data_IF_065997998454
#
_entry.id   IF_065997998454
#
_cell.length_a   1.000
_cell.length_b   1.000
_cell.length_c   1.000
_cell.angle_alpha   90.00
_cell.angle_beta   90.00
_cell.angle_gamma   90.00
#
_symmetry.space_group_name_H-M   'P 1'
#
loop_
_entity.id
_entity.type
_entity.pdbx_description
1 polymer ?
#
# COMPACT_ATOMS: atom_id res chain seq x y z
N UNK A 1 0.06 -26.27 3.81
CA UNK A 1 1.29 -26.74 3.04
C UNK A 1 1.18 -28.44 2.91
N UNK A 2 1.94 -28.91 1.56
CA UNK A 2 1.63 -30.03 1.18
C UNK A 2 1.78 -30.93 2.06
N UNK A 3 1.71 -32.42 2.34
CA UNK A 3 2.01 -33.69 3.06
C UNK A 3 3.63 -33.57 3.10
N UNK A 4 4.07 -33.47 2.38
CA UNK A 4 5.56 -33.55 2.47
C UNK A 4 6.56 -32.52 2.89
N UNK A 5 5.93 -31.58 3.34
CA UNK A 5 6.17 -30.15 3.88
C UNK A 5 6.07 -30.11 4.67
N UNK A 6 4.75 -30.70 5.30
CA UNK A 6 4.17 -29.51 6.69
C UNK A 6 4.89 -30.41 8.16
N UNK A 7 5.78 -31.46 7.85
CA UNK A 7 6.46 -32.27 8.98
C UNK A 7 8.03 -31.34 9.19
N UNK A 8 8.06 -30.86 8.62
CA UNK A 8 10.17 -30.35 8.17
C UNK A 8 9.85 -29.29 7.89
N UNK A 9 8.96 -28.02 6.96
CA UNK A 9 9.25 -27.01 6.77
C UNK A 9 9.19 -25.89 8.60
N UNK A 10 10.43 -25.24 8.90
CA UNK A 10 9.98 -24.49 9.96
C UNK A 10 8.76 -22.94 9.11
N UNK A 11 8.29 -22.80 10.11
CA UNK A 11 7.39 -21.80 9.46
C UNK A 11 6.73 -20.93 10.56
N UNK A 12 7.02 -19.79 10.19
CA UNK A 12 6.52 -18.61 11.42
C UNK A 12 5.56 -17.89 10.50
N UNK A 13 4.04 -17.98 10.98
CA UNK A 13 2.85 -17.34 10.55
C UNK A 13 2.53 -16.06 11.49
N UNK A 14 2.79 -15.01 11.18
CA UNK A 14 2.20 -13.84 11.75
C UNK A 14 0.71 -13.19 11.42
N UNK A 15 0.03 -13.05 12.52
CA UNK A 15 -1.49 -12.65 12.13
C UNK A 15 -1.28 -11.07 13.04
N UNK A 16 -2.18 -9.91 12.36
CA UNK A 16 -2.23 -8.26 12.84
C UNK A 16 -3.91 -8.00 12.83
N UNK A 17 -4.07 -7.92 13.99
CA UNK A 17 -5.35 -6.88 14.04
C UNK A 17 -5.53 -5.79 13.39
N UNK A 18 -3.95 -4.75 13.14
CA UNK A 18 -4.09 -3.42 12.25
C UNK A 18 -4.29 -4.15 10.79
N UNK A 19 -4.75 -5.16 10.69
CA UNK A 19 -4.97 -5.49 8.44
C UNK A 19 -6.29 -5.20 8.66
N UNK A 20 -6.83 -4.79 7.31
CA UNK A 20 -7.84 -4.68 6.55
C UNK A 20 -9.51 -4.29 7.68
N UNK A 21 -9.81 -5.32 7.15
CA UNK A 21 -11.44 -5.65 8.00
C UNK A 21 -11.87 -5.06 9.26
N UNK A 22 -10.50 -5.61 10.37
CA UNK A 22 -10.11 -4.71 11.43
C UNK A 22 -9.60 -3.71 11.89
N UNK A 23 -8.89 -3.12 10.80
CA UNK A 23 -8.05 -1.74 11.04
C UNK A 23 -7.97 -1.46 12.11
N UNK A 24 -7.91 -2.25 13.24
CA UNK A 24 -7.62 -1.49 14.44
C UNK A 24 -6.00 -1.37 14.73
N UNK A 25 -5.37 -0.67 14.38
CA UNK A 25 -4.21 -0.54 14.09
C UNK A 25 -3.56 0.44 15.34
N UNK A 26 -4.33 1.50 15.86
CA UNK A 26 -4.27 1.71 17.50
C UNK A 26 -3.89 0.99 18.95
N UNK A 27 -4.44 -0.02 18.85
CA UNK A 27 -4.47 -1.46 19.43
C UNK A 27 -3.10 -1.84 19.72
N UNK A 28 -2.17 -1.90 18.34
CA UNK A 28 -1.18 -2.59 18.74
C UNK A 28 -1.20 -3.95 19.11
N UNK A 29 -1.57 -4.83 18.04
CA UNK A 29 -1.47 -6.38 18.83
C UNK A 29 -1.68 -7.01 17.18
N UNK A 30 -1.29 -8.36 17.88
CA UNK A 30 -1.01 -9.31 16.75
C UNK A 30 -0.78 -10.63 17.58
N UNK A 31 -0.38 -11.87 16.51
CA UNK A 31 0.00 -13.16 17.19
C UNK A 31 1.54 -13.43 16.48
N UNK A 32 1.75 -14.53 16.53
CA UNK A 32 2.83 -15.54 15.94
C UNK A 32 2.52 -17.01 16.25
N UNK A 33 2.01 -17.82 15.25
CA UNK A 33 2.59 -19.21 15.39
C UNK A 33 3.61 -19.86 14.98
N UNK A 34 4.56 -20.25 15.63
CA UNK A 34 5.53 -21.43 15.58
C UNK A 34 5.45 -22.59 15.16
N UNK A 35 5.48 -23.49 13.75
CA UNK A 35 6.10 -24.48 13.39
C UNK A 35 6.86 -24.89 13.07
N UNK A 36 7.46 -26.50 13.56
CA UNK A 36 7.97 -26.81 13.21
C UNK A 36 9.78 -26.27 13.70
N UNK A 37 9.32 -25.39 14.67
CA UNK A 37 10.74 -24.18 14.94
C UNK A 37 12.12 -25.01 15.42
N UNK A 38 13.00 -24.97 15.02
CA UNK A 38 14.03 -25.86 15.72
C UNK A 38 13.77 -25.73 17.32
N UNK A 39 14.22 -26.55 18.53
CA UNK A 39 13.53 -26.41 19.56
C UNK A 39 14.85 -25.15 20.24
N UNK A 40 16.28 -25.26 19.87
CA UNK A 40 17.21 -24.26 20.35
C UNK A 40 16.75 -23.02 19.81
N UNK A 41 15.92 -22.26 18.85
CA UNK A 41 15.62 -21.02 18.05
C UNK A 41 14.52 -21.30 18.50
N UNK A 42 13.50 -21.75 19.42
CA UNK A 42 12.05 -21.68 20.22
C UNK A 42 12.41 -21.27 21.45
N UNK A 43 13.80 -21.82 22.02
CA UNK A 43 14.31 -21.29 23.37
C UNK A 43 14.58 -20.05 23.37
N UNK A 44 15.25 -19.45 22.50
CA UNK A 44 15.79 -18.00 22.45
C UNK A 44 14.57 -16.90 22.15
N UNK A 45 13.17 -17.48 21.22
CA UNK A 45 12.04 -16.75 21.20
C UNK A 45 11.41 -16.54 22.19
N UNK A 46 11.23 -17.58 23.51
CA UNK A 46 10.29 -17.43 24.03
C UNK A 46 11.23 -16.74 25.47
N UNK A 47 13.14 -16.78 25.78
CA UNK A 47 13.55 -15.96 26.45
C UNK A 47 13.36 -14.39 25.92
N UNK A 48 13.10 -14.37 24.65
CA UNK A 48 12.88 -12.82 23.87
C UNK A 48 11.55 -12.46 24.34
N UNK A 49 10.59 -13.11 24.47
CA UNK A 49 9.17 -12.60 25.02
C UNK A 49 9.11 -12.76 26.45
N UNK A 50 9.50 -13.42 27.13
CA UNK A 50 9.78 -13.27 28.66
C UNK A 50 10.48 -11.99 29.30
N UNK A 51 11.60 -12.10 28.42
CA UNK A 51 12.09 -10.69 28.82
C UNK A 51 11.69 -9.29 28.83
N UNK A 52 10.68 -8.82 27.94
CA UNK A 52 9.88 -7.89 27.49
C UNK A 52 9.10 -7.41 28.20
N UNK A 53 8.09 -6.42 28.23
CA UNK A 53 7.19 -6.08 28.73
C UNK A 53 6.27 -6.67 27.91
N UNK A 54 4.75 -7.27 28.27
CA UNK A 54 3.45 -8.11 27.35
C UNK A 54 2.94 -6.99 27.02
N UNK A 55 2.31 -7.21 25.62
CA UNK A 55 1.69 -6.28 24.95
C UNK A 55 0.89 -6.13 25.91
N UNK A 56 -0.17 -4.63 25.41
CA UNK A 56 -1.54 -4.15 25.97
C UNK A 56 -2.41 -5.07 26.25
N UNK A 57 -3.23 -5.03 27.64
CA UNK A 57 -4.24 -6.04 27.68
C UNK A 57 -5.45 -5.88 26.82
N UNK A 58 -5.41 -4.34 26.34
CA UNK A 58 -6.75 -3.84 25.11
C UNK A 58 -6.71 -4.33 24.10
N UNK A 59 -5.16 -4.23 23.50
CA UNK A 59 -4.59 -5.01 22.56
C UNK A 59 -4.89 -6.52 22.18
N UNK A 60 -4.78 -7.36 23.45
CA UNK A 60 -5.08 -8.66 23.68
C UNK A 60 -6.32 -8.86 23.54
N UNK A 61 -7.49 -8.27 23.94
CA UNK A 61 -8.85 -8.35 24.31
C UNK A 61 -9.85 -8.03 22.77
N UNK A 62 -8.99 -7.59 22.08
CA UNK A 62 -9.06 -6.77 20.60
C UNK A 62 -8.75 -8.37 19.91
N UNK A 63 -7.69 -8.36 19.67
CA UNK A 63 -7.09 -9.49 19.13
C UNK A 63 -7.69 -11.38 19.37
N UNK A 64 -8.13 -11.42 20.58
CA UNK A 64 -9.05 -12.56 20.72
C UNK A 64 -10.53 -12.40 20.14
N UNK A 65 -11.23 -11.43 20.10
CA UNK A 65 -11.92 -10.64 19.92
C UNK A 65 -12.12 -11.39 17.97
N UNK A 66 -10.79 -10.54 17.59
CA UNK A 66 -10.87 -10.72 16.11
C UNK A 66 -10.93 -12.30 15.36
N UNK A 67 -10.00 -13.19 16.43
CA UNK A 67 -9.75 -14.96 15.87
C UNK A 67 -11.33 -15.50 16.65
N UNK A 68 -11.94 -14.68 17.41
CA UNK A 68 -13.27 -15.47 17.56
C UNK A 68 -14.16 -14.35 17.50
N UNK A 69 -15.09 -14.35 15.88
CA UNK A 69 -16.07 -13.19 15.74
C UNK A 69 -17.34 -14.55 16.08
N UNK A 70 -18.40 -13.43 16.24
CA UNK A 70 -19.94 -13.72 16.59
C UNK A 70 -20.30 -15.04 15.51
N UNK A 71 -21.24 -16.09 16.52
CA UNK A 71 -21.57 -17.33 15.22
C UNK A 71 -22.87 -17.08 14.90
N UNK A 72 -23.52 -17.52 13.74
CA UNK A 72 -25.01 -17.52 13.43
C UNK A 72 -25.64 -18.41 14.93
N UNK A 73 -26.53 -17.26 14.99
CA UNK A 73 -27.54 -17.34 16.35
C UNK A 73 -26.88 -16.32 17.70
N UNK A 74 -25.65 -15.81 17.76
CA UNK A 74 -25.39 -14.82 18.28
C UNK A 74 -26.05 -13.29 18.17
N UNK A 75 -26.67 -12.92 18.99
CA UNK A 75 -27.00 -11.55 18.89
C UNK A 75 -26.53 -10.52 18.03
N UNK A 76 -25.25 -10.39 17.50
CA UNK A 76 -24.49 -9.43 16.84
C UNK A 76 -23.97 -10.11 15.52
N UNK A 77 -24.63 -11.27 15.26
CA UNK A 77 -23.84 -11.90 14.15
C UNK A 77 -24.11 -11.61 12.75
N UNK A 78 -25.39 -11.09 12.63
CA UNK A 78 -25.90 -10.40 11.54
C UNK A 78 -25.20 -8.81 10.90
N UNK A 79 -25.03 -7.93 11.92
CA UNK A 79 -24.63 -6.98 11.96
C UNK A 79 -23.60 -6.98 11.38
N UNK A 80 -22.54 -7.77 12.28
CA UNK A 80 -21.00 -8.21 12.47
C UNK A 80 -20.70 -8.19 10.86
N UNK A 81 -21.56 -9.49 10.51
CA UNK A 81 -21.58 -9.81 9.09
C UNK A 81 -21.40 -8.86 7.92
N UNK A 82 -22.59 -8.22 8.23
CA UNK A 82 -23.06 -6.97 7.09
C UNK A 82 -21.46 -6.27 6.96
N UNK A 83 -21.35 -5.56 8.21
CA UNK A 83 -19.96 -4.84 8.39
C UNK A 83 -19.19 -5.12 7.61
N UNK A 84 -18.61 -6.23 7.81
CA UNK A 84 -17.36 -7.31 7.34
C UNK A 84 -17.66 -7.23 5.54
N UNK A 85 -18.79 -7.20 5.17
CA UNK A 85 -19.13 -8.29 3.75
C UNK A 85 -19.09 -6.30 3.17
N UNK A 86 -19.53 -5.08 4.05
CA UNK A 86 -19.76 -3.83 3.55
C UNK A 86 -18.43 -3.26 3.17
N UNK A 87 -17.34 -3.98 4.15
CA UNK A 87 -16.31 -3.18 4.05
C UNK A 87 -15.30 -3.76 2.84
N UNK A 88 -15.63 -5.28 2.59
CA UNK A 88 -14.99 -6.28 1.42
C UNK A 88 -15.40 -5.71 -0.03
N UNK A 89 -16.44 -4.83 0.32
CA UNK A 89 -17.14 -4.99 -0.73
C UNK A 89 -16.80 -3.59 -1.54
N UNK A 90 -16.38 -2.96 -0.62
CA UNK A 90 -15.92 -1.59 -0.75
C UNK A 90 -14.52 -1.36 -1.24
N UNK A 91 -13.51 -2.28 -0.57
CA UNK A 91 -12.35 -2.36 -0.98
C UNK A 91 -11.76 -2.86 -2.18
N UNK A 92 -13.03 -3.53 -3.04
CA UNK A 92 -13.25 -4.37 -3.96
C UNK A 92 -13.80 -3.81 -5.12
N UNK A 93 -14.45 -2.41 -5.11
CA UNK A 93 -15.16 -1.91 -6.51
C UNK A 93 -13.67 -0.55 -5.99
N UNK A 94 -13.04 0.01 -4.88
CA UNK A 94 -12.17 1.21 -4.96
C UNK A 94 -11.01 0.46 -5.75
N UNK A 95 -10.83 -0.82 -5.37
CA UNK A 95 -9.50 -1.66 -6.11
C UNK A 95 -9.47 -1.71 -7.46
N UNK A 96 -11.11 -1.56 -8.02
CA UNK A 96 -11.10 -2.00 -9.51
C UNK A 96 -11.48 -0.72 -10.33
N UNK A 97 -12.05 0.38 -9.49
CA UNK A 97 -12.15 1.69 -10.02
C UNK A 97 -11.26 2.60 -9.91
N UNK A 98 -9.96 2.48 -9.11
CA UNK A 98 -8.67 3.08 -8.85
C UNK A 98 -7.82 2.33 -10.31
N UNK A 99 -7.43 1.19 -10.20
CA UNK A 99 -6.99 -0.09 -11.00
C UNK A 99 -7.60 0.63 -12.91
N UNK A 100 -8.70 0.68 -12.83
CA UNK A 100 -9.43 1.17 -14.69
C UNK A 100 -9.01 2.67 -14.97
N UNK A 101 -9.27 3.62 -13.81
CA UNK A 101 -8.79 4.56 -13.90
C UNK A 101 -7.64 4.85 -13.83
N UNK A 102 -6.62 4.33 -13.29
CA UNK A 102 -4.80 4.34 -13.53
C UNK A 102 -4.30 4.61 -14.55
N UNK A 103 -5.13 3.34 -15.22
CA UNK A 103 -4.87 2.72 -16.64
C UNK A 103 -5.11 3.91 -17.77
N UNK A 104 -5.99 4.49 -17.66
CA UNK A 104 -6.62 5.20 -18.79
C UNK A 104 -5.51 6.55 -18.74
N UNK A 105 -4.65 6.89 -17.53
CA UNK A 105 -4.29 7.64 -17.57
C UNK A 105 -2.77 7.78 -18.05
N UNK A 106 -2.08 8.68 -19.00
CA UNK A 106 -1.17 8.32 -19.65
C UNK A 106 0.36 8.47 -19.36
N UNK A 107 1.17 7.37 -19.29
CA UNK A 107 2.29 7.44 -18.97
C UNK A 107 1.74 6.07 -17.40
N UNK A 108 0.95 6.36 -16.90
CA UNK A 108 0.41 5.68 -15.56
C UNK A 108 0.24 3.88 -16.24
N UNK A 109 0.67 3.21 -15.51
CA UNK A 109 0.12 1.65 -15.81
C UNK A 109 -0.06 1.05 -14.15
N UNK A 110 -1.16 -0.16 -13.75
CA UNK A 110 -1.56 -0.11 -12.49
C UNK A 110 -2.09 -2.11 -12.91
N UNK A 111 -1.43 -3.23 -11.94
CA UNK A 111 -1.99 -4.17 -12.46
C UNK A 111 -3.12 -4.54 -11.00
N UNK A 112 -4.25 -5.34 -11.45
CA UNK A 112 -5.13 -5.59 -10.66
C UNK A 112 -5.03 -5.95 -8.90
N UNK A 113 -5.28 -5.28 -8.13
CA UNK A 113 -5.07 -6.12 -6.71
C UNK A 113 -5.82 -7.27 -6.99
N UNK A 114 -4.76 -8.27 -5.43
CA UNK A 114 -5.79 -9.41 -5.93
C UNK A 114 -5.77 -9.66 -4.25
N UNK A 115 -5.35 -8.80 -3.06
CA UNK A 115 -5.58 -8.73 -2.03
C UNK A 115 -5.12 -6.92 -1.30
N UNK A 116 -4.95 -7.01 0.15
CA UNK A 116 -4.35 -5.95 0.74
C UNK A 116 -5.37 -4.38 0.37
N UNK A 117 -4.50 -3.32 0.62
CA UNK A 117 -5.55 -2.36 0.93
C UNK A 117 -4.68 -1.06 0.09
N UNK A 118 -3.92 -1.87 -0.50
CA UNK A 118 -2.78 -0.66 -2.15
C UNK A 118 -2.98 -1.46 -3.16
N UNK A 119 -2.64 -0.61 -4.20
CA UNK A 119 -2.20 -0.28 -5.68
C UNK A 119 -0.88 0.20 -5.60
N UNK A 120 -0.56 0.13 -6.70
CA UNK A 120 1.39 0.27 -6.90
C UNK A 120 1.59 0.41 -8.16
N UNK A 121 0.61 1.67 -8.99
CA UNK A 121 0.48 2.04 -10.25
C UNK A 121 2.41 2.08 -10.28
N UNK A 122 2.58 2.04 -11.59
CA UNK A 122 3.84 2.18 -12.20
C UNK A 122 3.70 3.67 -13.08
N UNK A 123 4.69 4.45 -12.88
CA UNK A 123 4.70 6.01 -13.26
C UNK A 123 5.81 5.37 -14.64
N UNK A 124 5.66 6.28 -15.71
CA UNK A 124 6.33 6.37 -16.78
C UNK A 124 6.55 7.72 -17.45
N UNK A 125 7.39 8.47 -16.45
CA UNK A 125 8.40 9.91 -16.67
C UNK A 125 8.89 10.22 -17.44
N UNK A 126 8.36 11.52 -18.26
CA UNK A 126 9.43 12.16 -18.72
C UNK A 126 10.65 12.37 -18.54
N UNK A 127 12.38 12.42 -19.26
CA UNK A 127 13.17 12.39 -18.58
C UNK A 127 13.77 13.73 -18.13
N UNK A 128 12.86 14.68 -18.29
CA UNK A 128 13.43 16.29 -17.64
C UNK A 128 12.90 15.83 -16.15
N UNK A 129 11.70 15.18 -15.81
CA UNK A 129 11.54 15.16 -14.52
C UNK A 129 12.90 14.08 -13.81
N UNK A 130 12.77 13.26 -14.58
CA UNK A 130 14.00 12.28 -14.02
C UNK A 130 15.42 12.75 -13.48
N UNK A 131 16.04 13.82 -14.76
CA UNK A 131 17.04 14.73 -14.75
C UNK A 131 16.38 15.84 -12.99
N UNK A 132 15.90 16.43 -13.04
CA UNK A 132 15.44 17.25 -12.13
C UNK A 132 15.36 16.69 -10.66
N UNK A 133 14.84 15.20 -10.56
CA UNK A 133 14.63 14.41 -9.45
C UNK A 133 16.36 13.93 -8.56
N UNK A 134 17.27 14.32 -10.05
CA UNK A 134 18.79 13.74 -9.12
C UNK A 134 19.24 15.09 -8.62
N UNK A 135 18.72 16.34 -9.21
CA UNK A 135 18.99 17.68 -8.56
C UNK A 135 18.81 17.90 -7.27
N UNK A 136 17.13 17.51 -6.90
CA UNK A 136 17.30 17.78 -5.59
C UNK A 136 17.89 17.37 -4.47
N UNK A 137 18.22 18.24 -3.55
CA UNK A 137 19.30 18.42 -2.54
C UNK A 137 19.08 17.31 -1.10
N UNK A 138 19.87 16.83 -0.58
CA UNK A 138 19.95 15.83 -0.25
C UNK A 138 19.36 15.88 1.05
N UNK A 139 18.74 16.78 1.51
CA UNK A 139 17.84 17.20 2.68
C UNK A 139 16.21 17.12 2.59
N UNK A 140 15.98 17.36 1.14
CA UNK A 140 14.25 17.68 1.45
C UNK A 140 13.71 16.76 1.88
N UNK A 141 13.12 16.98 3.54
CA UNK A 141 12.17 16.20 4.38
C UNK A 141 12.09 15.00 4.10
N UNK A 142 12.02 13.80 4.33
CA UNK A 142 11.53 12.82 5.30
C UNK A 142 11.33 13.14 6.47
N UNK A 143 10.04 13.13 7.20
CA UNK A 143 10.16 13.39 9.05
C UNK A 143 11.42 11.80 8.99
N UNK A 144 12.10 12.34 9.51
CA UNK A 144 12.78 11.71 10.98
C UNK A 144 12.53 10.03 10.84
N UNK A 145 13.07 9.47 10.25
CA UNK A 145 13.65 8.17 10.26
C UNK A 145 15.08 7.30 9.67
N UNK A 146 14.73 7.90 7.73
CA UNK A 146 15.75 7.38 7.28
C UNK A 146 16.61 8.59 6.16
N UNK A 147 17.92 8.27 6.42
CA UNK A 147 19.29 9.25 5.85
C UNK A 147 19.24 8.44 4.51
N UNK A 148 19.01 9.96 3.48
CA UNK A 148 18.38 10.25 2.06
C UNK A 148 20.05 9.28 1.27
N UNK A 149 20.67 9.20 2.08
CA UNK A 149 22.01 8.74 0.99
C UNK A 149 22.47 7.32 0.64
N UNK A 150 20.85 6.53 1.28
CA UNK A 150 21.04 5.41 0.59
C UNK A 150 19.75 5.11 -0.55
N UNK A 151 18.79 5.96 -0.80
CA UNK A 151 17.72 6.01 -1.98
C UNK A 151 18.48 6.46 -3.04
N UNK A 152 17.91 4.94 -3.51
CA UNK A 152 17.90 4.97 -5.48
C UNK A 152 17.82 5.89 -6.33
N UNK A 153 18.05 6.21 -7.10
CA UNK A 153 17.39 7.55 -8.22
C UNK A 153 15.94 7.42 -8.32
N UNK A 154 15.81 6.24 -8.30
CA UNK A 154 14.49 5.83 -8.98
C UNK A 154 13.60 6.27 -7.56
N UNK A 155 13.90 6.35 -6.73
CA UNK A 155 12.31 6.73 -5.35
C UNK A 155 13.06 8.13 -5.41
N UNK A 156 13.78 9.05 -5.77
CA UNK A 156 14.24 10.09 -5.61
C UNK A 156 13.04 10.88 -6.53
N UNK A 157 12.92 10.53 -7.81
CA UNK A 157 12.02 10.59 -8.74
C UNK A 157 10.67 10.40 -8.45
N UNK A 158 10.06 9.55 -7.85
CA UNK A 158 8.68 9.29 -6.73
C UNK A 158 8.77 9.99 -5.99
N UNK A 159 9.26 10.04 -5.23
CA UNK A 159 9.33 10.77 -4.10
C UNK A 159 9.25 12.65 -4.37
N UNK A 160 9.89 12.89 -5.58
CA UNK A 160 9.85 14.42 -6.58
C UNK A 160 8.16 14.90 -6.80
N UNK A 161 7.25 13.53 -7.78
CA UNK A 161 6.31 13.39 -7.90
C UNK A 161 5.42 13.75 -6.97
N UNK A 162 5.38 12.98 -5.80
CA UNK A 162 4.43 12.67 -4.92
C UNK A 162 4.45 14.30 -3.90
N UNK A 163 5.49 14.73 -3.73
CA UNK A 163 5.90 16.36 -3.75
C UNK A 163 4.93 16.83 -3.92
N UNK A 164 5.04 17.41 -5.46
CA UNK A 164 4.77 18.20 -6.37
C UNK A 164 3.18 17.57 -6.08
N UNK A 165 2.65 16.59 -6.39
CA UNK A 165 1.51 16.54 -6.24
C UNK A 165 0.64 16.99 -4.71
N UNK A 166 1.06 16.60 -3.66
CA UNK A 166 1.17 17.28 -2.38
C UNK A 166 0.89 18.67 -2.26
N UNK A 167 1.76 19.16 -3.04
CA UNK A 167 2.00 20.85 -2.54
C UNK A 167 1.11 21.60 -3.83
N UNK A 168 0.57 20.81 -5.23
CA UNK A 168 -0.20 21.37 -6.16
C UNK A 168 -1.53 20.98 -5.69
N UNK A 169 -1.74 20.05 -5.32
CA UNK A 169 -3.09 19.29 -5.27
C UNK A 169 -3.64 18.84 -3.83
N UNK A 170 -2.98 19.01 -2.35
CA UNK A 170 -2.88 18.77 -1.17
C UNK A 170 -2.92 17.10 -1.08
N UNK A 171 -2.53 16.15 -2.35
CA UNK A 171 -3.05 14.87 -1.70
C UNK A 171 -1.25 13.82 -1.84
N UNK A 172 -1.55 13.23 -0.65
CA UNK A 172 -0.59 12.49 0.09
C UNK A 172 -0.43 10.96 -0.73
N UNK A 173 0.45 10.91 -1.43
CA UNK A 173 0.51 9.54 -2.18
C UNK A 173 2.28 8.90 -1.32
N UNK A 174 2.06 7.28 -0.65
CA UNK A 174 3.27 7.26 -0.69
C UNK A 174 4.09 6.87 -2.52
N UNK A 175 5.58 7.28 -2.24
CA UNK A 175 6.28 6.81 -2.84
C UNK A 175 6.82 5.21 -3.01
N UNK A 176 6.74 4.87 -4.00
CA UNK A 176 6.91 3.02 -3.93
C UNK A 176 8.03 2.68 -4.67
N UNK A 177 9.30 2.22 -4.02
CA UNK A 177 9.89 1.22 -5.11
C UNK A 177 9.39 -0.09 -4.41
N UNK A 178 9.77 -0.73 -5.67
CA UNK A 178 9.24 -2.52 -5.23
C UNK A 178 10.82 -2.83 -5.58
N UNK A 179 11.14 -3.25 -3.95
CA UNK A 179 12.39 -4.43 -3.89
C UNK A 179 13.74 -3.97 -3.90
N UNK A 180 13.80 -2.76 -3.67
CA UNK A 180 15.15 -2.20 -3.73
C UNK A 180 16.24 -2.58 -5.56
N UNK A 181 15.26 -2.81 -6.43
CA UNK A 181 15.98 -3.29 -7.71
C UNK A 181 16.02 -2.18 -8.66
N UNK A 182 17.11 -2.21 -8.89
CA UNK A 182 17.48 -0.59 -10.05
C UNK A 182 17.05 -1.47 -11.45
N UNK A 183 15.79 -1.43 -11.39
CA UNK A 183 15.25 -1.31 -12.88
C UNK A 183 14.49 -0.34 -13.59
N UNK A 184 15.16 1.01 -13.35
CA UNK A 184 14.41 2.37 -13.58
C UNK A 184 13.07 2.11 -13.32
N UNK A 185 12.57 1.77 -12.96
CA UNK A 185 10.51 1.65 -12.67
C UNK A 185 10.65 2.34 -11.49
N UNK A 186 10.44 3.59 -12.12
CA UNK A 186 9.16 4.26 -10.41
C UNK A 186 7.31 3.85 -10.22
N UNK A 187 7.15 3.46 -9.41
CA UNK A 187 6.00 3.36 -8.79
C UNK A 187 5.62 3.95 -7.98
N UNK A 188 3.48 4.41 -7.50
CA UNK A 188 3.24 4.81 -6.56
C UNK A 188 2.75 4.17 -6.04
N UNK A 189 2.72 4.13 -4.44
CA UNK A 189 1.70 3.52 -3.13
C UNK A 189 0.04 4.13 -3.19
N UNK A 190 -0.97 3.58 -3.50
CA UNK A 190 -2.21 4.30 -3.18
C UNK A 190 -3.04 3.52 -2.52
N UNK A 191 -3.31 3.48 -1.14
CA UNK A 191 -3.90 3.74 -0.80
C UNK A 191 -5.73 3.71 -0.74
N UNK A 192 -6.08 2.23 -1.32
CA UNK A 192 -7.77 2.50 -1.48
C UNK A 192 -9.12 1.82 -0.44
N UNK A 193 -8.29 2.27 0.81
CA UNK A 193 -9.15 1.47 2.24
C UNK A 193 -9.37 3.35 2.83
N UNK A 194 -10.42 3.89 1.58
CA UNK A 194 -11.03 4.98 2.07
C UNK A 194 -12.29 4.92 1.68
N UNK A 195 -13.52 5.67 2.13
CA UNK A 195 -14.91 5.85 1.18
C UNK A 195 -14.66 6.30 -0.25
N UNK A 196 -15.58 6.10 -0.85
CA UNK A 196 -16.08 5.84 -2.41
C UNK A 196 -15.68 7.40 -3.06
N UNK A 197 -16.15 8.09 -2.56
CA UNK A 197 -16.48 9.81 -2.85
C UNK A 197 -15.45 9.95 -2.56
N UNK A 198 -14.35 9.84 -1.25
CA UNK A 198 -13.15 10.60 -0.86
C UNK A 198 -12.03 10.02 -2.32
N UNK A 199 -11.99 8.66 -3.03
CA UNK A 199 -11.23 7.97 -3.77
C UNK A 199 -11.37 8.75 -4.89
N UNK A 200 -12.68 8.84 -4.73
CA UNK A 200 -13.10 9.55 -5.90
C UNK A 200 -12.21 10.97 -6.71
N UNK A 201 -12.64 11.60 -5.20
CA UNK A 201 -11.66 13.15 -5.44
C UNK A 201 -10.65 12.88 -5.60
N UNK A 202 -9.49 12.37 -4.97
CA UNK A 202 -8.26 12.08 -4.82
C UNK A 202 -8.00 11.69 -6.22
N UNK A 203 -8.54 10.80 -7.09
CA UNK A 203 -8.11 10.17 -8.46
C UNK A 203 -8.36 11.41 -9.26
N UNK A 204 -9.43 12.16 -9.46
CA UNK A 204 -9.97 13.30 -9.81
C UNK A 204 -8.56 14.22 -9.57
N UNK A 205 -8.29 14.90 -8.82
CA UNK A 205 -6.81 15.67 -8.51
C UNK A 205 -5.38 15.09 -9.03
N UNK A 206 -5.38 13.93 -8.76
CA UNK A 206 -4.39 12.99 -9.00
C UNK A 206 -4.08 13.22 -11.06
N UNK A 207 -5.24 13.02 -11.28
CA UNK A 207 -5.14 13.27 -12.74
C UNK A 207 -5.30 14.09 -13.25
N UNK A 208 -5.48 15.41 -12.46
CA UNK A 208 -5.79 17.17 -12.90
C UNK A 208 -4.14 17.05 -13.07
N UNK A 209 -3.60 16.66 -11.82
CA UNK A 209 -1.81 17.63 -11.86
C UNK A 209 -1.53 16.60 -12.83
N UNK A 210 -1.39 15.21 -13.18
CA UNK A 210 -0.83 14.20 -13.74
C UNK A 210 -0.63 14.72 -15.42
N UNK A 211 -1.98 15.35 -15.86
CA UNK A 211 -2.08 15.48 -17.26
C UNK A 211 -1.09 16.87 -17.41
N UNK A 212 -1.31 17.96 -16.78
CA UNK A 212 -0.88 19.32 -16.47
C UNK A 212 0.63 18.70 -16.40
N UNK A 213 1.08 17.99 -15.30
CA UNK A 213 2.78 17.61 -15.74
C UNK A 213 3.23 17.17 -16.83
N UNK A 214 2.57 16.34 -17.40
CA UNK A 214 2.59 15.49 -18.95
C UNK A 214 2.27 16.68 -19.93
N UNK A 215 1.83 17.27 -20.07
CA UNK A 215 1.34 18.38 -21.07
C UNK A 215 2.96 19.36 -20.81
N UNK A 216 3.18 19.82 -19.52
CA UNK A 216 4.39 20.39 -19.68
C UNK A 216 5.87 20.09 -20.17
N UNK A 217 5.79 18.59 -20.12
CA UNK A 217 7.08 18.56 -20.53
C UNK A 217 6.78 16.73 -21.43
N UNK A 218 6.33 16.68 -22.78
CA UNK A 218 5.58 15.86 -23.46
C UNK A 218 6.78 14.78 -23.70
N UNK A 219 6.11 13.35 -23.76
CA UNK A 219 6.96 12.68 -24.05
C UNK A 219 7.68 12.43 -25.31
N UNK A 220 9.09 11.69 -25.88
CA UNK A 220 9.22 11.59 -26.84
C UNK A 220 8.85 10.71 -27.32
N UNK A 221 8.24 11.57 -28.74
CA UNK A 221 7.21 10.73 -29.72
C UNK A 221 7.18 9.65 -29.97
N UNK A 222 6.93 8.39 -29.45
CA UNK A 222 7.44 6.97 -29.73
C UNK A 222 5.78 6.56 -30.44
N UNK A 223 5.81 7.14 -31.49
CA UNK A 223 4.75 6.68 -32.50
C UNK A 223 3.38 5.62 -32.32
N UNK A 224 2.48 5.93 -30.98
CA UNK A 224 1.49 4.91 -30.61
C UNK A 224 0.42 6.06 -31.40
N UNK A 225 -0.59 6.01 -32.42
CA UNK A 225 -1.44 6.74 -32.87
C UNK A 225 -2.30 7.65 -31.62
N UNK A 226 -2.61 8.69 -31.83
CA UNK A 226 -3.39 9.42 -30.92
C UNK A 226 -4.91 9.03 -31.03
N UNK A 227 -5.76 8.40 -29.86
CA UNK A 227 -7.17 8.62 -29.78
C UNK A 227 -7.15 10.55 -28.98
N UNK A 228 -7.67 11.54 -29.59
CA UNK A 228 -7.92 12.46 -29.01
C UNK A 228 -9.42 12.55 -28.35
N UNK A 229 -9.13 12.51 -26.90
CA UNK A 229 -10.34 12.75 -26.16
C UNK A 229 -10.51 14.48 -25.66
N UNK A 230 -11.50 14.76 -26.76
CA UNK A 230 -11.86 16.22 -26.78
C UNK A 230 -13.30 16.00 -25.97
N UNK A 231 -13.52 16.46 -25.34
CA UNK A 231 -15.33 16.70 -24.72
C UNK A 231 -15.85 16.34 -24.35
N UNK A 232 -15.98 15.81 -23.06
CA UNK A 232 -16.86 15.53 -21.75
C UNK A 232 -16.62 16.02 -20.50
N UNK A 233 -17.25 17.00 -19.74
CA UNK A 233 -17.21 17.40 -18.55
C UNK A 233 -16.42 18.38 -18.24
#
# INVERSE_FOLDING_TARGET
MGKEYSGTVQMVSLHSLSSACMGECGLRAGYMELVNMDPEVTHFVDTMLCTDISSPVTGQIALDLMVNPPKPGDPSYDTYTQEILLIQATLSQNAQRAHEFLNDLPGMSSQPAKGGIYLYPRLHLPSEIIEKAKFLPEGVFLPHTIPIESFLPEIKTCVLYCQMLLKEEGVFLGAGCQNGETTGNHYLRLCILVPADTLEEVLARLASFHLRLMDTCPYPDRGVKGRYIRDTL
#
